data_IF_254560633712
#
_entry.id   IF_254560633712
#
_cell.length_a   1.000
_cell.length_b   1.000
_cell.length_c   1.000
_cell.angle_alpha   90.00
_cell.angle_beta   90.00
_cell.angle_gamma   90.00
#
_symmetry.space_group_name_H-M   'P 1'
#
loop_
_entity.id
_entity.type
_entity.pdbx_description
1 polymer ?
#
# COMPACT_ATOMS: atom_id res chain seq x y z
N UNK A 1 25.98 107.25 -1.88
CA UNK A 1 26.31 108.60 -2.45
C UNK A 1 26.21 108.47 -3.91
N UNK A 2 25.49 109.10 -4.60
CA UNK A 2 25.67 109.77 -6.14
C UNK A 2 26.72 110.32 -6.63
N UNK A 3 27.31 110.82 -7.51
CA UNK A 3 26.73 110.61 -8.75
C UNK A 3 26.86 110.78 -10.43
N UNK A 4 26.58 111.34 -10.95
CA UNK A 4 26.93 111.77 -12.56
C UNK A 4 28.05 111.35 -13.31
N UNK A 5 27.72 111.21 -14.68
CA UNK A 5 27.16 112.13 -15.57
C UNK A 5 28.01 112.95 -16.64
N UNK A 6 27.61 112.68 -18.06
CA UNK A 6 28.34 113.87 -18.91
C UNK A 6 29.39 112.61 -20.20
N UNK A 7 29.46 113.31 -21.05
CA UNK A 7 28.71 113.90 -22.58
C UNK A 7 29.83 113.69 -23.06
N UNK A 8 29.07 114.15 -24.81
CA UNK A 8 29.82 115.19 -25.80
C UNK A 8 30.99 113.95 -26.75
N UNK A 9 30.20 114.38 -28.54
CA UNK A 9 31.61 114.50 -29.00
C UNK A 9 31.56 113.59 -30.04
N UNK A 10 30.69 113.76 -30.88
CA UNK A 10 30.68 114.19 -32.89
C UNK A 10 31.79 113.62 -33.55
N UNK A 11 31.47 112.83 -34.66
CA UNK A 11 31.60 113.46 -36.00
C UNK A 11 30.93 112.51 -37.07
N UNK A 12 30.09 112.76 -37.69
CA UNK A 12 29.50 112.33 -39.06
C UNK A 12 30.84 112.10 -40.47
N UNK A 13 30.86 111.24 -40.96
CA UNK A 13 30.56 111.45 -42.58
C UNK A 13 31.21 109.75 -43.25
N UNK A 14 30.50 109.76 -44.01
CA UNK A 14 30.85 108.97 -45.42
C UNK A 14 31.44 107.58 -45.30
N UNK A 15 29.85 106.36 -45.85
CA UNK A 15 29.73 106.25 -46.95
C UNK A 15 31.04 105.13 -47.61
N UNK A 16 30.58 103.92 -47.32
CA UNK A 16 30.61 102.70 -48.60
C UNK A 16 30.94 101.27 -48.03
N UNK A 17 30.02 100.55 -48.00
CA UNK A 17 29.91 99.49 -48.66
C UNK A 17 30.49 97.90 -48.46
N UNK A 18 29.85 97.05 -47.01
CA UNK A 18 29.86 95.56 -47.97
C UNK A 18 31.09 95.04 -47.59
N UNK A 19 31.38 94.29 -47.10
CA UNK A 19 31.48 92.68 -47.51
C UNK A 19 32.21 92.01 -46.12
N UNK A 20 31.17 90.70 -45.70
CA UNK A 20 31.75 89.62 -44.50
C UNK A 20 32.83 89.18 -44.85
N UNK A 21 33.48 88.43 -43.94
CA UNK A 21 34.65 87.60 -43.48
C UNK A 21 33.70 86.87 -42.36
N UNK A 22 33.28 85.37 -42.49
CA UNK A 22 32.74 84.43 -41.27
C UNK A 22 34.46 83.55 -41.43
N UNK A 23 34.74 83.71 -40.40
CA UNK A 23 35.77 82.15 -39.85
C UNK A 23 34.38 81.07 -39.64
N UNK A 24 35.41 79.73 -40.07
CA UNK A 24 34.76 78.49 -40.48
C UNK A 24 35.94 77.60 -39.24
N UNK A 25 35.39 78.08 -37.85
CA UNK A 25 36.23 76.97 -37.49
C UNK A 25 36.13 75.15 -37.94
N UNK A 26 36.91 74.80 -37.36
CA UNK A 26 37.06 73.43 -37.61
C UNK A 26 36.64 72.32 -36.32
N UNK A 27 36.33 71.54 -36.65
CA UNK A 27 35.94 71.04 -35.27
C UNK A 27 35.85 69.01 -36.17
N UNK A 28 36.63 67.84 -35.61
CA UNK A 28 36.79 66.40 -35.82
C UNK A 28 35.69 65.62 -35.39
N UNK A 29 34.75 65.53 -36.72
CA UNK A 29 33.20 64.86 -36.63
C UNK A 29 33.82 63.35 -36.93
N UNK A 30 34.88 62.57 -36.24
CA UNK A 30 34.89 60.79 -36.26
C UNK A 30 34.99 59.90 -35.16
N UNK A 31 35.16 60.35 -34.11
CA UNK A 31 35.75 59.60 -33.33
C UNK A 31 34.28 59.20 -32.04
N UNK A 32 32.96 59.87 -32.11
CA UNK A 32 32.30 59.60 -31.16
C UNK A 32 30.99 59.07 -31.77
N UNK A 33 31.15 58.93 -32.65
CA UNK A 33 29.77 57.95 -33.82
C UNK A 33 30.10 56.23 -33.68
N UNK A 34 31.81 55.94 -33.95
CA UNK A 34 32.21 54.94 -33.71
C UNK A 34 31.78 54.53 -32.02
N UNK A 35 32.12 55.12 -31.20
CA UNK A 35 31.97 54.65 -29.93
C UNK A 35 30.40 53.98 -29.42
N UNK A 36 29.70 55.35 -30.08
CA UNK A 36 28.20 55.19 -29.97
C UNK A 36 27.60 54.12 -30.80
N UNK A 37 28.13 53.80 -31.43
CA UNK A 37 27.73 52.57 -32.73
C UNK A 37 28.16 51.09 -31.76
N UNK A 38 29.46 51.26 -31.63
CA UNK A 38 29.79 49.86 -30.63
C UNK A 38 28.73 49.79 -29.32
N UNK A 39 28.75 51.11 -28.37
CA UNK A 39 28.27 50.89 -27.79
C UNK A 39 26.67 50.98 -27.64
N UNK A 40 26.02 50.89 -28.17
CA UNK A 40 24.41 50.95 -28.62
C UNK A 40 24.50 49.34 -29.30
N UNK A 41 25.47 48.67 -29.83
CA UNK A 41 25.62 47.11 -30.44
C UNK A 41 25.85 46.65 -29.55
N UNK A 42 26.83 46.97 -28.63
CA UNK A 42 27.33 46.02 -27.35
C UNK A 42 25.79 46.10 -26.55
N UNK A 43 24.95 47.14 -26.50
CA UNK A 43 23.97 47.00 -25.36
C UNK A 43 22.92 46.18 -26.46
N UNK A 44 22.87 46.62 -27.68
CA UNK A 44 22.24 45.36 -28.71
C UNK A 44 22.07 43.99 -28.51
N UNK A 45 23.24 43.62 -28.16
CA UNK A 45 23.68 42.21 -28.09
C UNK A 45 23.45 41.47 -26.48
N UNK A 46 23.64 42.36 -25.71
CA UNK A 46 23.42 42.11 -24.57
C UNK A 46 21.71 42.22 -24.16
N UNK A 47 20.84 42.79 -24.86
CA UNK A 47 20.04 42.62 -24.58
C UNK A 47 19.14 41.19 -25.50
N UNK A 48 19.67 41.06 -26.80
CA UNK A 48 19.55 39.82 -27.48
C UNK A 48 20.08 38.54 -26.52
N UNK A 49 20.92 38.36 -25.52
CA UNK A 49 21.57 37.57 -25.11
C UNK A 49 20.71 37.33 -23.87
N UNK A 50 20.37 38.84 -23.06
CA UNK A 50 19.49 38.49 -22.15
C UNK A 50 17.83 37.65 -22.26
N UNK A 51 17.42 38.34 -23.46
CA UNK A 51 15.42 37.69 -23.84
C UNK A 51 16.21 36.22 -24.31
N UNK A 52 17.59 35.70 -24.50
CA UNK A 52 17.73 34.16 -25.09
C UNK A 52 17.75 33.43 -23.69
N UNK A 53 18.03 33.90 -22.56
CA UNK A 53 18.35 33.12 -21.44
C UNK A 53 17.31 33.68 -21.01
N UNK A 54 15.94 34.00 -20.94
CA UNK A 54 14.80 34.07 -20.29
C UNK A 54 14.12 33.10 -21.24
N UNK A 55 14.10 32.95 -22.72
CA UNK A 55 13.18 32.28 -23.53
C UNK A 55 14.09 30.61 -22.54
N UNK A 56 15.24 30.65 -22.76
CA UNK A 56 15.79 29.15 -22.45
C UNK A 56 15.26 28.86 -20.92
N UNK A 57 15.28 29.48 -20.32
CA UNK A 57 14.56 29.87 -18.56
C UNK A 57 12.86 29.65 -18.56
N UNK A 58 12.29 29.97 -19.98
CA UNK A 58 10.74 29.32 -20.13
C UNK A 58 10.70 28.25 -20.57
N UNK A 59 11.39 27.53 -21.48
CA UNK A 59 11.16 26.53 -22.21
C UNK A 59 12.09 25.49 -20.65
N UNK A 60 12.79 25.45 -19.93
CA UNK A 60 13.20 24.54 -19.28
C UNK A 60 11.69 24.73 -18.28
N UNK A 61 11.34 25.57 -17.72
CA UNK A 61 10.27 25.38 -16.86
C UNK A 61 9.18 24.96 -17.07
N UNK A 62 9.06 25.00 -18.64
CA UNK A 62 7.95 24.64 -19.46
C UNK A 62 8.20 23.22 -19.32
N UNK A 63 8.68 22.80 -19.76
CA UNK A 63 9.50 21.25 -20.27
C UNK A 63 9.75 20.56 -18.73
N UNK A 64 10.21 21.17 -17.67
CA UNK A 64 9.86 20.78 -16.44
C UNK A 64 8.37 20.72 -15.94
N UNK A 65 7.65 21.42 -15.35
CA UNK A 65 5.93 21.37 -15.45
C UNK A 65 5.31 20.72 -16.74
N UNK A 66 5.44 20.75 -17.13
CA UNK A 66 4.64 19.24 -17.84
C UNK A 66 5.23 18.18 -18.07
N UNK A 67 6.42 17.68 -18.17
CA UNK A 67 7.21 16.42 -17.73
C UNK A 67 6.77 15.80 -16.20
N UNK A 68 7.36 16.83 -15.59
CA UNK A 68 7.06 16.03 -14.08
C UNK A 68 6.01 15.27 -14.02
N UNK A 69 6.20 13.97 -13.37
CA UNK A 69 4.55 12.79 -13.36
C UNK A 69 4.26 13.32 -11.94
N UNK A 70 3.48 14.06 -11.85
CA UNK A 70 2.29 14.32 -10.78
C UNK A 70 0.92 13.68 -11.06
N UNK A 71 0.01 13.16 -9.67
CA UNK A 71 -1.51 13.22 -10.25
C UNK A 71 -2.11 13.61 -8.95
N UNK A 72 -3.49 14.19 -9.81
CA UNK A 72 -4.21 14.13 -8.47
C UNK A 72 -5.73 12.81 -8.04
N UNK A 73 -5.34 11.94 -9.12
CA UNK A 73 -6.08 10.68 -8.72
C UNK A 73 -5.56 9.97 -8.42
N UNK A 74 -4.85 9.37 -7.29
CA UNK A 74 -4.87 8.88 -5.79
C UNK A 74 -5.88 8.43 -5.40
N UNK A 75 -5.67 7.03 -4.64
CA UNK A 75 -6.62 6.52 -4.04
C UNK A 75 -6.25 5.43 -3.25
N UNK A 76 -6.05 5.68 -2.14
CA UNK A 76 -5.76 4.89 -0.95
C UNK A 76 -6.33 3.23 -0.42
N UNK A 77 -5.74 2.43 -0.81
CA UNK A 77 -6.02 0.51 -0.89
C UNK A 77 -5.74 0.42 -0.15
N UNK A 78 -6.23 -1.12 0.18
CA UNK A 78 -6.29 -1.42 1.88
C UNK A 78 -6.52 -3.41 1.68
N UNK A 79 -6.18 -4.09 1.99
CA UNK A 79 -6.20 -5.62 2.25
C UNK A 79 -7.40 -5.48 2.77
N UNK A 80 -8.45 -6.23 2.51
CA UNK A 80 -10.09 -6.85 3.32
C UNK A 80 -9.72 -8.26 3.32
N UNK A 81 -10.00 -8.60 4.46
CA UNK A 81 -9.74 -10.05 4.83
C UNK A 81 -11.49 -10.61 5.09
N UNK A 82 -12.14 -11.16 3.99
CA UNK A 82 -13.42 -11.55 4.08
C UNK A 82 -13.44 -13.06 4.67
N UNK A 83 -13.81 -13.01 6.55
CA UNK A 83 -13.99 -14.06 6.64
C UNK A 83 -15.52 -14.74 7.19
N UNK A 84 -14.95 -15.92 6.51
CA UNK A 84 -15.86 -17.47 5.88
C UNK A 84 -16.14 -18.08 7.34
N UNK A 85 -16.58 -18.79 7.85
CA UNK A 85 -16.73 -20.22 8.97
C UNK A 85 -15.98 -20.89 7.87
N UNK A 86 -15.53 -22.01 8.69
CA UNK A 86 -15.16 -23.24 7.92
C UNK A 86 -16.26 -24.52 8.09
N UNK A 87 -17.06 -24.15 9.02
CA UNK A 87 -18.49 -25.14 9.63
C UNK A 87 -19.83 -24.42 9.57
N UNK A 88 -20.60 -24.74 9.10
CA UNK A 88 -22.11 -24.52 9.23
C UNK A 88 -22.45 -24.39 10.58
N UNK A 89 -23.70 -24.02 10.69
CA UNK A 89 -24.34 -23.48 12.40
C UNK A 89 -25.35 -22.38 12.52
N UNK A 90 -26.02 -22.45 13.92
CA UNK A 90 -26.40 -21.10 14.49
C UNK A 90 -26.10 -20.59 15.20
N UNK A 91 -25.73 -19.47 14.95
CA UNK A 91 -24.64 -18.08 15.63
C UNK A 91 -25.32 -17.74 16.91
N UNK A 92 -24.75 -17.85 17.97
CA UNK A 92 -24.82 -18.16 19.16
C UNK A 92 -24.44 -16.34 20.18
N UNK A 93 -23.32 -16.25 19.46
CA UNK A 93 -23.26 -14.80 20.11
C UNK A 93 -22.18 -14.14 19.31
N UNK A 94 -22.18 -12.86 18.87
CA UNK A 94 -21.09 -12.11 18.05
C UNK A 94 -20.50 -11.04 19.01
N UNK A 95 -19.20 -11.43 18.73
CA UNK A 95 -18.15 -11.01 19.98
C UNK A 95 -17.85 -9.65 19.72
N UNK A 96 -18.24 -8.86 18.81
CA UNK A 96 -17.75 -7.65 18.10
C UNK A 96 -19.09 -7.03 17.33
N UNK A 97 -18.52 -5.71 17.66
CA UNK A 97 -19.54 -4.71 17.07
C UNK A 97 -18.88 -3.90 15.63
N UNK A 98 -19.38 -2.93 14.79
CA UNK A 98 -19.03 -2.54 13.45
C UNK A 98 -18.19 -1.07 14.02
N UNK A 99 -17.08 -1.20 13.05
CA UNK A 99 -16.05 -0.53 13.79
C UNK A 99 -15.21 -0.44 14.67
N UNK A 100 -15.21 -1.66 15.39
CA UNK A 100 -14.37 -1.79 16.26
C UNK A 100 -12.79 -2.51 15.60
N UNK A 101 -12.02 -1.92 16.36
CA UNK A 101 -10.67 -3.15 15.97
C UNK A 101 -10.48 -4.08 17.01
N UNK A 102 -9.92 -5.00 16.15
CA UNK A 102 -9.81 -6.45 16.72
C UNK A 102 -8.09 -6.77 16.11
N UNK A 103 -7.65 -7.29 17.20
CA UNK A 103 -6.42 -8.41 16.60
C UNK A 103 -6.77 -9.89 16.13
N UNK A 104 -5.32 -10.08 15.60
CA UNK A 104 -5.53 -11.26 14.81
C UNK A 104 -5.45 -12.39 15.72
N UNK A 105 -6.62 -13.20 15.40
CA UNK A 105 -6.72 -14.39 17.01
C UNK A 105 -7.93 -13.96 17.74
N UNK A 106 -8.67 -12.73 17.42
CA UNK A 106 -9.66 -12.47 18.16
C UNK A 106 -10.69 -13.02 17.76
N UNK A 107 -11.72 -13.34 18.78
CA UNK A 107 -13.17 -14.30 18.36
C UNK A 107 -13.97 -13.05 17.55
N UNK A 108 -14.42 -13.33 16.84
CA UNK A 108 -15.42 -12.31 15.97
C UNK A 108 -17.17 -12.65 16.26
N UNK A 109 -17.40 -13.95 15.94
CA UNK A 109 -18.36 -14.71 16.66
C UNK A 109 -18.79 -16.25 16.62
N UNK A 110 -19.20 -16.78 17.79
CA UNK A 110 -19.18 -18.51 17.97
C UNK A 110 -20.55 -19.12 17.59
N UNK A 111 -20.15 -19.68 16.81
CA UNK A 111 -21.28 -21.04 16.13
C UNK A 111 -21.61 -21.78 17.32
N UNK A 112 -22.62 -22.16 17.75
CA UNK A 112 -23.19 -22.99 18.47
C UNK A 112 -22.23 -24.61 18.83
N UNK A 113 -21.51 -24.50 19.53
CA UNK A 113 -21.19 -25.60 19.94
C UNK A 113 -21.19 -27.10 20.80
N UNK A 114 -22.69 -26.99 20.75
CA UNK A 114 -23.17 -28.27 21.65
C UNK A 114 -23.31 -29.12 20.72
N UNK A 115 -23.46 -29.69 19.46
CA UNK A 115 -23.80 -30.60 18.88
C UNK A 115 -22.16 -31.30 18.46
N UNK A 116 -21.07 -30.19 18.69
CA UNK A 116 -19.35 -30.65 18.10
C UNK A 116 -19.24 -31.11 19.31
N UNK A 117 -19.59 -30.67 20.87
CA UNK A 117 -18.98 -31.38 22.08
C UNK A 117 -19.39 -32.44 22.47
N UNK A 118 -21.12 -33.03 21.89
CA UNK A 118 -21.30 -34.13 22.04
C UNK A 118 -20.65 -35.17 21.16
N UNK A 119 -20.50 -34.88 19.79
CA UNK A 119 -19.35 -35.39 18.48
C UNK A 119 -18.17 -36.05 20.15
N UNK A 120 -17.32 -34.80 20.01
CA UNK A 120 -16.08 -34.80 20.81
C UNK A 120 -16.31 -36.14 21.63
N UNK A 121 -17.52 -36.01 22.56
CA UNK A 121 -17.50 -37.10 23.90
C UNK A 121 -18.00 -38.23 23.09
N UNK A 122 -19.00 -38.64 21.78
CA UNK A 122 -18.96 -39.88 21.65
C UNK A 122 -17.93 -40.40 21.28
N UNK A 123 -17.14 -39.83 20.07
CA UNK A 123 -15.64 -39.85 19.52
C UNK A 123 -14.34 -40.40 20.92
N UNK A 124 -14.31 -39.74 21.53
CA UNK A 124 -13.52 -40.21 22.58
C UNK A 124 -14.04 -41.29 23.43
N UNK A 125 -15.09 -41.44 23.53
CA UNK A 125 -15.46 -42.68 23.84
C UNK A 125 -15.49 -43.83 23.31
N UNK A 126 -15.49 -43.59 21.70
CA UNK A 126 -14.99 -44.75 21.13
C UNK A 126 -13.31 -45.42 20.68
N UNK A 127 -13.09 -44.30 20.83
CA UNK A 127 -11.10 -44.34 21.39
C UNK A 127 -10.65 -44.80 22.46
N UNK A 128 -11.35 -44.73 23.83
CA UNK A 128 -11.65 -45.56 25.03
C UNK A 128 -11.93 -46.89 24.57
N UNK A 129 -13.03 -47.54 23.62
CA UNK A 129 -13.41 -48.63 23.81
C UNK A 129 -12.58 -49.59 22.78
N UNK A 130 -12.02 -48.32 21.77
CA UNK A 130 -10.86 -49.40 21.07
C UNK A 130 -9.62 -49.50 21.52
N UNK A 131 -9.37 -48.55 22.49
CA UNK A 131 -8.04 -48.77 23.16
C UNK A 131 -8.24 -50.54 24.31
N UNK A 132 -9.35 -50.37 24.71
CA UNK A 132 -9.75 -51.54 25.35
C UNK A 132 -9.94 -52.64 24.30
N UNK A 133 -10.38 -52.84 23.17
CA UNK A 133 -9.98 -54.18 22.48
C UNK A 133 -8.81 -54.59 21.82
N UNK A 134 -8.06 -53.15 21.60
CA UNK A 134 -6.99 -53.63 21.45
C UNK A 134 -5.68 -54.15 22.62
N UNK A 135 -5.79 -54.05 23.60
CA UNK A 135 -5.34 -54.13 24.85
C UNK A 135 -5.66 -56.08 25.16
N UNK A 136 -6.85 -55.93 24.98
CA UNK A 136 -7.49 -57.42 24.88
C UNK A 136 -6.65 -58.49 23.76
N UNK A 137 -6.35 -57.67 22.30
CA UNK A 137 -5.92 -58.44 20.86
C UNK A 137 -4.78 -58.49 20.93
N UNK A 138 -3.59 -57.63 21.67
CA UNK A 138 -2.45 -58.04 21.94
C UNK A 138 -2.22 -58.71 22.75
N UNK A 139 -2.56 -58.85 24.12
CA UNK A 139 -2.06 -59.84 25.09
C UNK A 139 -2.69 -61.41 24.60
N UNK A 140 -4.01 -61.23 23.75
CA UNK A 140 -4.07 -62.71 22.89
C UNK A 140 -3.17 -63.23 21.99
N UNK A 141 -2.77 -62.22 21.42
CA UNK A 141 -1.16 -62.10 20.48
C UNK A 141 -0.31 -62.77 21.31
N UNK A 142 0.26 -62.22 22.07
CA UNK A 142 1.81 -62.42 23.15
C UNK A 142 1.12 -63.57 23.73
N UNK A 143 0.11 -64.26 24.08
CA UNK A 143 -0.07 -65.13 24.99
C UNK A 143 0.35 -66.34 23.75
N UNK A 144 -0.35 -66.10 22.61
CA UNK A 144 -0.08 -67.40 21.59
C UNK A 144 1.26 -67.79 21.13
N UNK A 145 1.93 -66.04 21.20
CA UNK A 145 3.45 -66.41 20.80
C UNK A 145 4.12 -67.03 21.97
N UNK A 146 3.76 -66.67 22.82
CA UNK A 146 4.71 -67.61 24.11
C UNK A 146 4.38 -69.10 24.74
N UNK A 147 3.47 -69.69 23.92
CA UNK A 147 3.19 -71.28 23.61
C UNK A 147 4.18 -72.01 23.19
N UNK A 148 4.46 -73.03 23.34
CA UNK A 148 5.62 -73.71 22.22
C UNK A 148 4.72 -74.09 20.88
N UNK A 149 5.75 -74.32 20.01
CA UNK A 149 5.18 -75.02 18.36
C UNK A 149 4.37 -76.43 18.96
N UNK A 150 4.24 -76.94 19.94
CA UNK A 150 3.42 -77.85 20.20
C UNK A 150 1.89 -77.70 20.69
N UNK A 151 1.36 -76.63 21.20
CA UNK A 151 0.41 -76.32 21.40
C UNK A 151 0.13 -75.65 20.25
N UNK A 152 0.45 -74.91 19.51
CA UNK A 152 -0.48 -73.92 18.78
C UNK A 152 0.41 -73.82 17.20
N UNK A 153 -0.17 -74.29 16.81
CA UNK A 153 0.30 -73.42 15.27
C UNK A 153 0.84 -72.20 14.23
N UNK A 154 1.63 -72.43 13.68
CA UNK A 154 2.16 -71.29 12.69
C UNK A 154 0.78 -70.17 12.09
N UNK A 155 -0.06 -70.82 11.47
CA UNK A 155 -1.60 -70.00 11.09
C UNK A 155 -2.23 -69.26 12.31
N UNK A 156 -2.49 -70.05 13.52
CA UNK A 156 -2.81 -69.41 14.36
C UNK A 156 -2.35 -67.84 14.85
N UNK A 157 -0.88 -68.26 15.55
CA UNK A 157 0.06 -67.55 15.45
C UNK A 157 -0.12 -66.48 14.69
N UNK A 158 -0.32 -66.39 13.02
CA UNK A 158 -0.78 -65.51 12.20
C UNK A 158 -1.70 -64.99 12.23
N UNK A 159 -3.38 -65.54 12.38
CA UNK A 159 -4.48 -64.93 12.92
C UNK A 159 -4.62 -64.53 13.75
N UNK A 160 -4.25 -64.49 15.30
CA UNK A 160 -4.23 -63.25 15.96
C UNK A 160 -3.11 -62.20 16.35
N UNK A 161 -2.03 -62.44 15.68
CA UNK A 161 -1.16 -61.08 15.09
C UNK A 161 -1.60 -60.39 14.03
N UNK A 162 -2.23 -60.61 13.02
CA UNK A 162 -3.43 -60.11 11.98
C UNK A 162 -4.76 -59.15 12.79
N UNK A 163 -5.18 -60.12 13.64
CA UNK A 163 -6.32 -59.45 14.54
C UNK A 163 -5.89 -58.10 15.61
N UNK A 164 -5.09 -58.64 16.21
CA UNK A 164 -4.18 -57.19 16.71
C UNK A 164 -3.87 -56.19 16.24
N UNK A 165 -3.00 -56.67 14.86
CA UNK A 165 -3.16 -55.61 13.61
C UNK A 165 -4.06 -54.86 13.22
N UNK A 166 -4.93 -55.77 13.24
CA UNK A 166 -6.33 -54.96 12.62
C UNK A 166 -6.81 -54.08 13.71
N UNK A 167 -7.07 -54.37 15.17
CA UNK A 167 -7.29 -53.65 16.63
C UNK A 167 -6.36 -52.57 16.60
N UNK A 168 -5.44 -52.20 15.71
CA UNK A 168 -4.14 -51.10 16.32
C UNK A 168 -4.63 -50.29 15.19
N UNK A 169 -5.02 -50.90 14.36
CA UNK A 169 -5.61 -49.76 12.73
C UNK A 169 -6.81 -49.32 12.94
N UNK A 170 -8.15 -50.30 13.81
CA UNK A 170 -8.88 -49.66 14.19
C UNK A 170 -9.42 -48.44 15.52
N UNK A 171 -8.28 -48.42 16.32
CA UNK A 171 -7.88 -48.00 17.57
C UNK A 171 -7.30 -46.54 16.88
N UNK A 172 -6.14 -46.63 15.82
CA UNK A 172 -5.71 -45.56 14.88
C UNK A 172 -6.61 -44.62 14.67
N UNK A 173 -7.73 -45.31 13.70
CA UNK A 173 -8.83 -44.50 13.30
C UNK A 173 -9.56 -43.84 13.82
N UNK A 174 -10.12 -44.50 14.97
CA UNK A 174 -10.60 -43.69 16.42
C UNK A 174 -10.04 -42.55 16.71
N UNK A 175 -8.76 -42.45 16.73
CA UNK A 175 -8.07 -41.49 17.36
C UNK A 175 -8.09 -40.19 16.38
N UNK A 176 -8.18 -40.72 14.91
CA UNK A 176 -7.88 -39.61 14.06
C UNK A 176 -9.50 -39.01 13.80
N UNK A 177 -10.73 -39.24 13.94
CA UNK A 177 -11.56 -39.38 14.48
C UNK A 177 -12.08 -38.58 15.33
N UNK A 178 -11.46 -38.60 16.21
CA UNK A 178 -11.59 -37.89 17.53
C UNK A 178 -10.81 -36.45 17.43
N UNK A 179 -9.89 -36.12 16.79
CA UNK A 179 -9.16 -35.35 16.68
C UNK A 179 -10.06 -34.02 15.43
N UNK A 180 -10.75 -35.07 14.13
CA UNK A 180 -11.34 -34.44 13.29
C UNK A 180 -12.81 -33.59 13.86
N UNK A 181 -13.33 -34.26 15.25
CA UNK A 181 -13.95 -33.78 16.17
C UNK A 181 -13.99 -32.85 17.10
N UNK A 182 -12.37 -32.12 17.51
CA UNK A 182 -12.28 -31.78 18.15
C UNK A 182 -11.82 -30.44 17.03
N UNK A 183 -11.12 -30.58 16.24
CA UNK A 183 -11.39 -29.66 15.27
C UNK A 183 -12.66 -29.13 14.60
N UNK A 184 -13.49 -29.43 14.67
CA UNK A 184 -14.59 -28.98 14.13
C UNK A 184 -15.11 -28.31 15.19
N UNK A 185 -15.29 -28.79 16.43
CA UNK A 185 -15.40 -27.90 17.84
C UNK A 185 -14.46 -26.58 18.02
N UNK A 186 -13.21 -27.01 17.54
CA UNK A 186 -12.16 -25.74 17.65
C UNK A 186 -13.06 -25.14 16.34
N UNK A 187 -13.24 -24.51 15.64
CA UNK A 187 -14.12 -24.04 13.99
C UNK A 187 -15.11 -23.37 14.86
N UNK A 188 -15.89 -23.57 15.98
CA UNK A 188 -16.96 -23.05 16.06
C UNK A 188 -16.65 -21.56 16.42
N UNK A 189 -15.19 -21.30 17.30
CA UNK A 189 -14.80 -20.03 17.17
C UNK A 189 -14.87 -19.42 16.07
N UNK A 190 -15.15 -18.51 15.72
CA UNK A 190 -14.38 -17.54 14.28
C UNK A 190 -13.92 -16.34 14.39
N UNK A 191 -12.22 -16.96 14.04
CA UNK A 191 -11.46 -15.45 14.51
C UNK A 191 -11.46 -14.36 13.03
N UNK A 192 -10.30 -13.55 13.86
CA UNK A 192 -9.91 -12.56 12.77
C UNK A 192 -8.64 -12.88 12.17
N UNK A 193 -8.21 -13.16 11.18
CA UNK A 193 -6.97 -13.24 10.52
C UNK A 193 -6.47 -12.44 10.34
N UNK A 194 -6.62 -11.35 10.42
CA UNK A 194 -5.45 -9.99 10.54
C UNK A 194 -5.56 -8.65 11.66
N UNK A 195 -4.58 -8.11 11.76
CA UNK A 195 -5.01 -6.97 12.49
C UNK A 195 -5.70 -5.47 12.20
N UNK A 196 -7.15 -5.10 12.03
CA UNK A 196 -7.91 -4.33 11.40
C UNK A 196 -9.30 -3.75 12.12
N UNK A 197 -9.64 -3.17 11.49
CA UNK A 197 -11.07 -2.76 11.60
C UNK A 197 -12.07 -3.52 11.13
N UNK A 198 -13.04 -4.25 11.93
CA UNK A 198 -14.25 -4.85 11.38
C UNK A 198 -15.13 -4.03 10.57
N UNK A 199 -15.79 -4.40 9.54
CA UNK A 199 -16.39 -3.47 8.81
C UNK A 199 -18.03 -4.72 8.33
N UNK A 200 -18.75 -3.66 7.52
CA UNK A 200 -19.98 -4.47 7.47
C UNK A 200 -20.48 -5.78 8.47
N UNK A 201 -20.72 -5.45 9.61
CA UNK A 201 -20.95 -6.44 10.37
C UNK A 201 -22.98 -6.74 10.66
N UNK A 202 -23.16 -7.54 9.33
CA UNK A 202 -24.65 -7.75 9.23
C UNK A 202 -24.99 -8.96 10.11
N UNK A 203 -23.98 -9.55 10.90
CA UNK A 203 -24.55 -10.83 11.86
C UNK A 203 -25.23 -10.13 13.02
N UNK A 204 -26.24 -10.91 13.40
CA UNK A 204 -26.65 -10.95 14.60
C UNK A 204 -26.69 -12.69 15.22
N UNK A 205 -27.24 -12.62 16.73
CA UNK A 205 -26.95 -13.43 17.58
C UNK A 205 -28.88 -14.26 16.83
N UNK A 206 -28.00 -15.47 16.60
CA UNK A 206 -30.03 -16.08 16.34
C UNK A 206 -29.60 -16.40 14.29
N UNK A 207 -28.78 -15.62 13.82
CA UNK A 207 -28.66 -15.95 12.46
C UNK A 207 -27.80 -17.54 12.30
N UNK A 208 -28.02 -17.75 11.07
CA UNK A 208 -27.59 -19.41 10.86
C UNK A 208 -25.70 -18.71 9.74
N UNK A 209 -25.04 -19.62 10.20
CA UNK A 209 -23.61 -19.16 9.31
C UNK A 209 -23.73 -20.32 8.66
N UNK A 210 -23.36 -20.02 7.69
CA UNK A 210 -22.87 -21.27 6.24
C UNK A 210 -21.55 -21.31 5.99
N UNK A 211 -20.51 -22.92 5.58
CA UNK A 211 -19.71 -22.98 5.69
C UNK A 211 -18.92 -22.13 4.29
N UNK A 212 -18.30 -21.34 4.39
CA UNK A 212 -17.24 -20.59 2.55
C UNK A 212 -18.27 -19.61 2.79
N UNK A 213 -19.53 -18.78 3.38
CA UNK A 213 -19.92 -17.72 3.20
C UNK A 213 -19.18 -16.87 3.99
N UNK A 214 -18.81 -15.57 3.15
CA UNK A 214 -17.91 -14.35 4.00
C UNK A 214 -19.15 -13.82 4.82
N UNK A 215 -19.05 -14.03 5.91
CA UNK A 215 -19.76 -12.55 6.88
C UNK A 215 -20.29 -11.36 7.40
N UNK A 216 -18.27 -11.63 7.58
CA UNK A 216 -17.49 -10.52 8.27
C UNK A 216 -16.62 -10.05 7.41
N UNK A 217 -16.17 -8.56 7.28
CA UNK A 217 -14.88 -8.48 6.33
C UNK A 217 -14.23 -7.31 7.31
N UNK A 218 -12.70 -7.58 7.64
CA UNK A 218 -11.93 -6.79 8.40
C UNK A 218 -10.88 -6.65 7.04
N UNK A 219 -10.49 -5.13 7.54
CA UNK A 219 -9.34 -4.53 7.00
C UNK A 219 -8.36 -4.30 7.55
N UNK A 220 -7.21 -4.63 7.12
CA UNK A 220 -5.87 -4.88 7.62
C UNK A 220 -5.40 -3.54 7.88
N UNK A 221 -4.95 -3.23 8.44
CA UNK A 221 -4.28 -1.85 9.38
C UNK A 221 -2.93 -1.85 8.87
N UNK A 222 -2.09 -3.22 8.28
CA UNK A 222 -0.87 -2.90 8.17
C UNK A 222 -0.62 -3.63 6.69
N UNK A 223 -1.13 -3.18 5.85
CA UNK A 223 -1.66 -3.28 3.92
C UNK A 223 -1.98 -2.15 3.62
N UNK A 224 -2.09 -1.07 4.00
CA UNK A 224 -2.32 -0.02 2.95
C UNK A 224 -1.62 0.59 1.65
N UNK A 225 -1.86 1.07 0.72
CA UNK A 225 -1.15 1.52 -0.48
C UNK A 225 -1.64 2.25 -1.37
N UNK A 226 -1.31 3.29 -2.22
CA UNK A 226 -1.68 4.24 -3.14
C UNK A 226 -1.62 3.81 -4.07
N UNK A 227 -3.02 3.34 -5.01
CA UNK A 227 -2.61 3.74 -6.71
C UNK A 227 -2.99 4.86 -7.17
N UNK A 228 -1.66 5.13 -7.89
CA UNK A 228 -2.14 6.97 -8.76
C UNK A 228 -1.97 6.07 -10.37
N UNK A 229 -2.87 6.62 -10.76
CA UNK A 229 -2.98 7.22 -12.26
C UNK A 229 -2.20 8.23 -12.64
N UNK A 230 -1.40 7.46 -13.84
CA UNK A 230 -0.32 8.68 -14.33
C UNK A 230 -0.90 8.61 -16.74
N UNK A 231 -0.55 9.56 -17.15
CA UNK A 231 -0.68 9.80 -18.28
C UNK A 231 0.38 8.68 -19.12
N UNK A 232 0.33 7.70 -20.10
CA UNK A 232 1.10 7.30 -20.99
C UNK A 232 2.29 7.66 -21.20
N UNK A 233 2.10 9.07 -21.26
CA UNK A 233 2.87 9.73 -22.04
C UNK A 233 4.50 10.33 -20.52
N UNK A 234 4.21 10.19 -19.55
CA UNK A 234 4.58 10.18 -18.13
C UNK A 234 5.78 9.29 -17.83
N UNK A 235 4.67 8.17 -18.37
CA UNK A 235 5.64 6.97 -17.50
C UNK A 235 6.96 6.38 -17.60
N UNK A 236 7.17 6.67 -18.92
CA UNK A 236 8.10 6.44 -19.11
C UNK A 236 9.48 7.14 -18.47
N UNK A 237 9.35 8.25 -17.70
CA UNK A 237 9.91 8.81 -16.69
C UNK A 237 9.45 8.27 -14.86
N UNK A 238 8.71 7.14 -14.44
CA UNK A 238 8.77 7.00 -13.84
C UNK A 238 9.12 5.50 -12.82
N UNK A 239 10.25 5.56 -12.07
CA UNK A 239 11.12 4.39 -12.41
C UNK A 239 10.65 4.14 -10.53
N UNK A 240 11.02 2.37 -10.71
CA UNK A 240 10.82 1.78 -9.54
C UNK A 240 12.18 2.22 -8.38
N UNK A 241 11.44 2.73 -7.34
CA UNK A 241 12.39 2.94 -6.30
C UNK A 241 12.42 4.44 -5.99
N UNK A 242 11.90 5.34 -6.84
CA UNK A 242 11.77 6.69 -6.96
C UNK A 242 10.74 6.95 -5.66
N UNK A 243 11.45 8.14 -4.52
CA UNK A 243 10.96 8.72 -3.09
C UNK A 243 9.54 9.25 -3.89
N UNK A 244 8.15 9.20 -3.49
CA UNK A 244 7.41 9.95 -3.97
C UNK A 244 6.50 10.75 -2.37
N UNK A 245 6.16 11.86 -2.87
CA UNK A 245 5.99 12.27 -1.51
C UNK A 245 4.09 12.39 -2.11
N UNK A 246 2.77 12.04 -1.05
CA UNK A 246 1.68 11.83 -1.05
C UNK A 246 1.04 12.82 -0.07
N UNK A 247 0.40 13.61 -0.72
CA UNK A 247 -0.79 14.53 0.64
C UNK A 247 -2.28 14.01 0.14
N UNK A 248 -2.98 13.91 1.36
CA UNK A 248 -4.18 13.03 1.42
C UNK A 248 -5.00 14.57 1.27
N UNK A 249 -5.82 14.74 -0.07
CA UNK A 249 -7.12 16.15 -0.05
C UNK A 249 -7.79 15.88 0.54
N UNK A 250 -8.11 16.64 1.74
CA UNK A 250 -9.08 16.16 3.03
C UNK A 250 -9.33 17.50 3.08
#
# INVERSE_FOLDING_TARGET
MSPAATRDGINLCAESENETWRVVDAEPMLHDEVRRIFVSACRRVATFILVLIAIFISLVAWHYYVTAPWTRNGSVRVQVANVAPQISGKIVSVQVADNQFVHRGDVLYVIDPFDFDIAVRTTRSLVEQRAADLEVKQAEAARRQNLSSLATTPEQQQIYAGSAAEARTAYDAAQHQLAQAELNLRRTKVLSPVDGYVTNLLLRAGDYAVAGASNISVIDTNSFWIDGYFEETKMARVCIGERLEAHLMG
#
